data_IF_606512313706
#
_entry.id   IF_606512313706
#
_cell.length_a   1.000
_cell.length_b   1.000
_cell.length_c   1.000
_cell.angle_alpha   90.00
_cell.angle_beta   90.00
_cell.angle_gamma   90.00
#
_symmetry.space_group_name_H-M   'P 1'
#
loop_
_entity.id
_entity.type
_entity.pdbx_description
1 polymer ?
#
# COMPACT_ATOMS: atom_id res chain seq x y z
N UNK A 1 9.42 -13.22 -22.51
CA UNK A 1 9.89 -12.68 -21.59
C UNK A 1 11.21 -12.65 -21.93
N UNK A 2 12.00 -13.87 -22.66
CA UNK A 2 13.27 -13.60 -23.16
C UNK A 2 13.73 -12.71 -23.76
N UNK A 3 12.84 -12.14 -25.16
CA UNK A 3 13.17 -11.11 -26.01
C UNK A 3 13.03 -9.60 -25.17
N UNK A 4 12.49 -9.59 -24.23
CA UNK A 4 12.63 -8.54 -23.59
C UNK A 4 13.83 -8.02 -22.78
N UNK A 5 13.96 -9.37 -22.25
CA UNK A 5 15.20 -9.36 -21.73
C UNK A 5 16.25 -9.67 -22.70
N UNK A 6 16.10 -9.67 -23.91
CA UNK A 6 17.67 -9.49 -24.90
C UNK A 6 17.48 -8.15 -25.10
N UNK A 7 16.35 -7.27 -25.73
CA UNK A 7 16.45 -6.00 -26.05
C UNK A 7 16.86 -5.08 -24.86
N UNK A 8 16.65 -5.55 -22.93
CA UNK A 8 17.09 -4.73 -22.12
C UNK A 8 18.64 -4.99 -21.58
N UNK A 9 19.52 -5.97 -21.79
CA UNK A 9 20.67 -6.14 -21.60
C UNK A 9 21.28 -4.96 -21.83
N UNK A 10 21.20 -4.10 -23.20
CA UNK A 10 22.11 -3.44 -23.18
C UNK A 10 22.03 -1.81 -22.21
N UNK A 11 21.39 -1.84 -21.60
CA UNK A 11 20.56 -1.01 -20.14
C UNK A 11 21.32 -1.23 -18.77
N UNK A 12 21.19 -2.96 -18.79
CA UNK A 12 22.49 -3.24 -17.55
C UNK A 12 21.78 -4.54 -17.11
N UNK A 13 22.28 -4.70 -15.77
CA UNK A 13 22.56 -6.39 -16.08
C UNK A 13 21.56 -7.14 -15.22
N UNK A 14 20.86 -7.60 -16.45
CA UNK A 14 19.53 -8.20 -15.70
C UNK A 14 19.79 -9.58 -14.91
N UNK A 15 21.12 -10.46 -14.64
CA UNK A 15 21.22 -11.55 -13.90
C UNK A 15 22.23 -11.27 -12.61
N UNK A 16 21.84 -9.64 -12.14
CA UNK A 16 22.51 -9.42 -11.12
C UNK A 16 21.57 -9.50 -9.81
N UNK A 17 20.40 -9.40 -10.20
CA UNK A 17 19.17 -9.07 -9.38
C UNK A 17 17.33 -9.60 -9.83
N UNK A 18 17.01 -9.91 -9.28
CA UNK A 18 15.27 -9.52 -9.39
C UNK A 18 14.44 -8.54 -9.98
N UNK A 19 15.03 -7.33 -9.59
CA UNK A 19 14.57 -5.94 -9.91
C UNK A 19 15.99 -5.35 -10.48
N UNK A 20 16.22 -5.30 -11.97
CA UNK A 20 17.65 -5.61 -11.98
C UNK A 20 17.49 -3.56 -12.23
N UNK A 21 18.64 -2.91 -12.04
CA UNK A 21 18.71 -1.32 -12.29
C UNK A 21 19.15 -1.07 -13.71
N UNK A 22 18.35 -0.38 -14.79
CA UNK A 22 18.39 0.07 -15.80
C UNK A 22 19.10 1.43 -16.31
N UNK A 23 20.09 1.94 -17.14
CA UNK A 23 20.31 2.96 -17.36
C UNK A 23 19.59 3.41 -18.55
N UNK A 24 18.60 3.80 -18.38
CA UNK A 24 17.57 3.98 -19.45
C UNK A 24 16.77 4.86 -18.75
N UNK A 25 16.01 6.03 -19.74
CA UNK A 25 14.81 6.78 -19.32
C UNK A 25 13.25 5.80 -18.94
N UNK A 26 12.25 6.27 -18.65
CA UNK A 26 11.34 5.64 -18.70
C UNK A 26 10.52 5.56 -19.57
N UNK A 27 10.64 6.39 -20.91
CA UNK A 27 10.52 6.24 -22.20
C UNK A 27 10.74 5.61 -23.09
N UNK A 28 12.29 5.20 -22.73
CA UNK A 28 13.11 4.29 -23.49
C UNK A 28 12.94 3.01 -22.96
N UNK A 29 12.53 2.87 -21.71
CA UNK A 29 12.06 1.57 -21.25
C UNK A 29 10.84 0.83 -22.01
N UNK A 30 9.75 2.06 -21.63
CA UNK A 30 8.72 1.37 -22.43
C UNK A 30 8.99 1.40 -24.30
N UNK A 31 9.53 1.67 -24.83
CA UNK A 31 9.69 1.78 -26.33
C UNK A 31 10.32 0.52 -26.93
N UNK A 32 11.68 0.04 -25.98
CA UNK A 32 11.96 -1.49 -26.23
C UNK A 32 11.49 -2.52 -25.67
N UNK A 33 10.44 -2.33 -24.51
CA UNK A 33 9.26 -3.38 -24.08
C UNK A 33 8.03 -3.45 -25.38
N UNK A 34 7.78 -2.74 -25.81
CA UNK A 34 7.12 -2.14 -26.56
C UNK A 34 7.18 -2.77 -28.28
N UNK A 35 8.51 -2.85 -28.07
CA UNK A 35 8.93 -2.80 -29.56
C UNK A 35 8.85 -4.91 -29.87
N UNK A 36 8.86 -5.32 -28.92
CA UNK A 36 8.71 -6.59 -28.56
C UNK A 36 7.34 -7.24 -28.65
N UNK A 37 5.97 -7.32 -28.36
CA UNK A 37 5.04 -6.98 -28.76
C UNK A 37 4.10 -5.85 -28.18
N UNK A 38 3.16 -5.30 -28.99
CA UNK A 38 1.84 -4.59 -28.33
C UNK A 38 0.60 -4.98 -27.44
N UNK A 39 1.21 -6.70 -26.99
CA UNK A 39 0.61 -7.23 -25.95
C UNK A 39 1.11 -6.49 -24.75
N UNK A 40 2.01 -6.45 -24.61
CA UNK A 40 3.33 -5.97 -23.17
C UNK A 40 2.63 -5.19 -22.45
N UNK A 41 2.10 -5.11 -21.36
CA UNK A 41 1.07 -4.37 -19.98
C UNK A 41 2.85 -3.58 -19.09
N UNK A 42 3.02 -2.26 -19.60
CA UNK A 42 3.58 -1.55 -18.91
C UNK A 42 2.74 -0.79 -17.91
N UNK A 43 2.91 -0.38 -16.72
CA UNK A 43 2.70 0.60 -15.59
C UNK A 43 3.66 0.96 -14.98
N UNK A 44 3.49 2.13 -13.92
CA UNK A 44 4.54 2.61 -13.08
C UNK A 44 4.31 1.90 -12.13
N UNK A 45 5.05 1.50 -11.18
CA UNK A 45 4.57 0.53 -9.60
C UNK A 45 4.81 2.01 -8.83
N UNK A 46 3.79 1.64 -7.37
CA UNK A 46 3.44 2.04 -6.55
C UNK A 46 3.89 3.95 -6.34
N UNK A 47 3.23 4.59 -7.52
CA UNK A 47 3.22 5.68 -7.93
C UNK A 47 3.45 6.56 -6.95
N UNK A 48 2.90 6.56 -5.40
CA UNK A 48 3.18 7.61 -4.39
C UNK A 48 4.23 7.64 -3.52
N UNK A 49 5.00 6.13 -3.72
CA UNK A 49 5.79 6.06 -2.78
C UNK A 49 7.19 7.21 -2.42
N UNK A 50 7.41 8.04 -1.75
CA UNK A 50 8.35 9.25 -1.65
C UNK A 50 9.59 9.27 -2.21
N UNK A 51 10.04 8.39 -2.61
CA UNK A 51 11.60 8.03 -3.45
C UNK A 51 11.20 6.72 -4.77
N UNK A 52 11.93 7.01 -5.85
CA UNK A 52 11.44 6.40 -6.79
C UNK A 52 10.19 5.94 -7.19
N UNK A 53 9.37 6.78 -7.46
CA UNK A 53 8.18 6.87 -7.88
C UNK A 53 7.69 8.22 -8.58
N UNK A 54 6.38 8.13 -9.43
CA UNK A 54 6.30 8.51 -10.42
C UNK A 54 5.94 9.83 -10.62
N UNK A 55 4.92 9.95 -8.75
CA UNK A 55 4.53 11.21 -8.39
C UNK A 55 5.30 11.46 -6.98
N UNK A 56 6.70 10.94 -6.40
CA UNK A 56 7.30 10.58 -5.20
C UNK A 56 8.08 11.99 -4.84
N UNK A 57 7.50 12.45 -3.50
CA UNK A 57 7.57 14.00 -3.11
C UNK A 57 9.21 14.54 -2.64
N UNK A 58 10.22 13.14 -3.49
CA UNK A 58 11.51 13.70 -3.62
C UNK A 58 12.40 13.64 -5.08
N UNK A 59 11.77 13.19 -5.86
CA UNK A 59 12.26 12.37 -6.66
C UNK A 59 11.01 12.48 -8.01
N UNK A 60 10.08 12.32 -8.02
CA UNK A 60 9.21 12.52 -8.86
C UNK A 60 8.92 13.32 -9.90
N UNK A 61 7.88 13.51 -10.80
CA UNK A 61 7.16 14.25 -11.73
C UNK A 61 6.22 14.78 -10.94
N UNK A 62 5.54 15.80 -12.08
CA UNK A 62 3.94 16.28 -11.35
C UNK A 62 3.14 15.75 -12.52
N UNK A 63 3.60 15.17 -13.58
CA UNK A 63 2.08 14.51 -14.69
C UNK A 63 3.16 13.29 -14.84
N UNK A 64 2.06 12.53 -15.12
CA UNK A 64 2.84 11.24 -16.09
C UNK A 64 3.35 11.65 -17.81
N UNK A 65 3.12 12.19 -18.19
CA UNK A 65 3.63 13.10 -19.57
C UNK A 65 4.77 13.54 -19.14
N UNK A 66 5.28 14.41 -18.25
CA UNK A 66 6.37 14.77 -18.20
C UNK A 66 7.61 13.59 -18.00
N UNK A 67 7.09 12.28 -17.48
CA UNK A 67 7.76 11.09 -17.22
C UNK A 67 8.12 10.23 -18.27
N UNK A 68 6.90 10.12 -19.27
CA UNK A 68 7.26 9.30 -20.43
C UNK A 68 6.62 10.11 -21.41
N UNK A 69 6.84 10.96 -21.81
CA UNK A 69 6.57 11.68 -23.04
C UNK A 69 5.73 10.95 -23.90
N UNK A 70 6.01 10.74 -24.84
CA UNK A 70 5.26 10.69 -26.57
C UNK A 70 4.97 8.80 -25.64
N UNK A 71 5.29 7.94 -25.06
CA UNK A 71 5.00 6.82 -24.89
C UNK A 71 4.21 6.69 -23.59
N UNK A 72 3.63 7.83 -23.11
CA UNK A 72 2.64 7.70 -22.53
C UNK A 72 1.45 7.08 -22.66
N UNK A 73 0.87 7.17 -24.14
CA UNK A 73 0.14 6.65 -24.69
C UNK A 73 0.24 5.18 -24.37
N UNK A 74 0.98 4.14 -23.95
CA UNK A 74 1.06 2.44 -23.71
C UNK A 74 0.82 2.58 -22.23
N UNK A 75 0.75 3.87 -21.49
CA UNK A 75 0.19 3.69 -20.04
C UNK A 75 -1.09 3.88 -19.76
N UNK A 76 -1.79 2.59 -19.36
CA UNK A 76 -2.98 2.21 -19.00
C UNK A 76 -3.72 2.17 -17.69
N UNK A 77 -2.59 1.91 -16.84
CA UNK A 77 -2.79 1.77 -15.30
C UNK A 77 -1.79 2.46 -14.81
N UNK A 78 -2.18 2.57 -13.59
CA UNK A 78 -1.19 2.60 -12.10
C UNK A 78 -1.50 2.40 -11.03
N UNK A 79 -0.35 1.56 -10.72
CA UNK A 79 -0.31 1.30 -9.40
C UNK A 79 -0.16 2.12 -7.86
N UNK A 80 -1.33 2.05 -7.49
CA UNK A 80 -1.22 3.04 -6.28
C UNK A 80 -0.19 2.90 -5.15
N UNK A 81 -0.02 1.60 -4.67
CA UNK A 81 0.81 1.01 -3.75
C UNK A 81 0.56 1.38 -2.63
N UNK A 82 1.08 1.03 -1.50
CA UNK A 82 1.08 1.28 -0.35
C UNK A 82 0.59 2.10 0.89
N UNK A 83 0.83 3.40 -0.16
CA UNK A 83 1.18 4.94 0.28
C UNK A 83 0.04 6.18 -0.33
N UNK A 84 -1.03 5.32 -1.17
CA UNK A 84 -2.06 6.00 -1.25
C UNK A 84 -3.26 4.73 -1.48
N UNK A 85 -4.44 5.44 -1.93
CA UNK A 85 -5.73 4.51 -2.50
C UNK A 85 -6.58 5.34 -3.64
N UNK A 86 -7.46 4.85 -4.11
CA UNK A 86 -7.82 5.48 -5.24
C UNK A 86 -9.20 6.40 -4.81
N UNK A 87 -9.66 6.90 -3.56
CA UNK A 87 -9.59 8.49 -3.40
C UNK A 87 -8.55 9.45 -3.08
N UNK A 88 -7.17 9.49 -3.06
CA UNK A 88 -6.47 10.20 -3.17
C UNK A 88 -6.10 10.21 -4.88
N UNK A 89 -5.97 9.47 -5.44
CA UNK A 89 -5.66 8.93 -6.80
C UNK A 89 -6.82 10.05 -7.70
N UNK A 90 -8.18 9.82 -7.12
CA UNK A 90 -9.78 10.66 -8.20
C UNK A 90 -9.56 11.87 -7.44
N UNK A 91 -8.76 12.67 -6.50
CA UNK A 91 -8.40 13.96 -6.65
C UNK A 91 -7.65 15.05 -7.75
N UNK A 92 -7.25 14.05 -8.78
CA UNK A 92 -6.24 14.62 -10.13
C UNK A 92 -7.12 13.96 -11.50
N UNK A 93 -7.56 14.82 -11.94
CA UNK A 93 -8.49 14.76 -12.97
C UNK A 93 -7.87 14.34 -14.57
N UNK A 94 -6.30 14.09 -14.61
CA UNK A 94 -5.74 13.33 -15.14
C UNK A 94 -5.45 12.12 -14.80
N UNK A 95 -5.68 11.45 -13.96
CA UNK A 95 -5.75 10.34 -13.94
C UNK A 95 -7.03 9.56 -13.77
N UNK A 96 -7.91 9.92 -14.16
CA UNK A 96 -9.62 9.15 -14.86
C UNK A 96 -9.09 7.88 -15.89
N UNK A 97 -8.75 8.30 -16.60
CA UNK A 97 -8.27 7.49 -17.66
C UNK A 97 -7.11 6.49 -17.54
N UNK A 98 -6.84 6.08 -16.46
CA UNK A 98 -5.77 5.12 -15.78
C UNK A 98 -6.39 4.32 -15.02
N UNK A 99 -6.73 2.76 -15.02
CA UNK A 99 -7.01 1.84 -14.32
C UNK A 99 -5.91 2.17 -13.16
N UNK A 100 -7.00 1.95 -11.68
CA UNK A 100 -5.49 1.85 -10.57
C UNK A 100 -5.50 0.92 -9.88
N UNK A 101 -4.44 -0.06 -9.61
CA UNK A 101 -4.21 -1.26 -9.58
C UNK A 101 -3.28 -0.96 -8.01
N UNK A 102 -3.54 -2.26 -7.43
CA UNK A 102 -3.12 -2.33 -5.96
C UNK A 102 -2.75 -3.94 -5.69
N UNK A 103 -1.56 -3.30 -5.48
CA UNK A 103 -0.38 -4.79 -5.32
C UNK A 103 0.74 -5.09 -4.01
N UNK A 104 0.62 -5.78 -3.52
CA UNK A 104 1.19 -6.19 -2.32
C UNK A 104 2.87 -5.68 -2.65
N UNK A 105 3.45 -5.75 -3.56
CA UNK A 105 5.06 -5.53 -3.53
C UNK A 105 5.57 -6.24 -2.37
N UNK A 106 5.14 -8.21 -2.45
CA UNK A 106 5.14 -8.58 -1.17
C UNK A 106 6.79 -8.86 -1.38
N UNK A 107 7.64 -8.88 -0.40
CA UNK A 107 9.03 -9.55 0.18
C UNK A 107 9.17 -10.67 1.28
N UNK A 108 8.22 -11.37 1.11
CA UNK A 108 8.25 -12.75 2.30
C UNK A 108 6.73 -13.31 1.95
N UNK A 109 6.77 -14.23 2.18
CA UNK A 109 5.63 -15.64 2.10
C UNK A 109 4.71 -15.19 3.31
N UNK A 110 4.28 -14.04 4.02
CA UNK A 110 3.92 -14.14 5.43
C UNK A 110 2.39 -13.35 4.65
N UNK A 111 1.27 -14.25 5.35
CA UNK A 111 0.12 -13.49 4.98
C UNK A 111 0.06 -12.43 5.21
N UNK A 112 0.42 -11.34 6.09
CA UNK A 112 0.12 -9.78 6.20
C UNK A 112 1.14 -9.17 5.51
N UNK A 113 2.00 -9.56 4.46
CA UNK A 113 2.47 -9.13 3.60
C UNK A 113 1.55 -9.78 1.91
N UNK A 114 1.50 -10.98 1.53
CA UNK A 114 0.99 -11.51 0.52
C UNK A 114 -0.24 -11.12 0.55
N UNK A 115 -0.60 -10.60 -0.99
CA UNK A 115 -1.83 -10.35 -0.93
C UNK A 115 -2.70 -9.53 0.06
N UNK A 116 -1.94 -8.28 1.11
CA UNK A 116 -2.29 -7.12 2.01
C UNK A 116 -3.14 -6.15 0.66
N UNK A 117 -2.45 -6.10 -0.46
CA UNK A 117 -3.06 -5.44 -1.98
C UNK A 117 -3.17 -6.18 -3.13
N UNK A 118 -4.68 -6.16 -3.42
CA UNK A 118 -5.00 -7.17 -4.27
C UNK A 118 -6.43 -6.45 -5.33
N UNK A 119 -6.09 -6.96 -6.02
CA UNK A 119 -6.93 -6.84 -7.52
C UNK A 119 -8.52 -7.63 -7.71
N UNK A 120 -9.40 -7.35 -7.98
CA UNK A 120 -11.10 -8.23 -7.96
C UNK A 120 -11.44 -8.02 -9.40
N UNK A 121 -11.07 -9.28 -10.13
CA UNK A 121 -11.82 -9.01 -11.46
C UNK A 121 -12.77 -10.47 -11.36
N UNK A 122 -13.61 -9.97 -12.23
CA UNK A 122 -14.34 -11.30 -12.74
C UNK A 122 -14.89 -11.35 -13.92
N UNK A 123 -13.66 -12.33 -14.48
CA UNK A 123 -13.19 -12.73 -15.90
C UNK A 123 -14.54 -13.98 -16.47
N UNK A 124 -14.50 -14.04 -17.41
CA UNK A 124 -14.83 -15.64 -17.86
C UNK A 124 -14.05 -16.60 -18.10
N UNK A 125 -12.58 -16.24 -18.52
CA UNK A 125 -11.67 -16.89 -18.34
C UNK A 125 -10.35 -16.31 -18.02
N UNK A 126 -9.47 -16.79 -17.07
CA UNK A 126 -8.09 -16.23 -16.32
C UNK A 126 -7.17 -16.59 -17.63
N UNK A 127 -6.99 -15.63 -18.55
CA UNK A 127 -5.74 -15.53 -19.45
C UNK A 127 -5.21 -14.26 -19.35
N UNK A 128 -4.29 -14.24 -20.00
CA UNK A 128 -3.32 -12.61 -19.70
C UNK A 128 -4.32 -11.80 -20.65
N UNK A 129 -4.76 -12.00 -21.82
CA UNK A 129 -5.33 -11.26 -22.68
C UNK A 129 -6.81 -10.85 -22.15
N UNK A 130 -7.70 -11.79 -21.12
CA UNK A 130 -8.66 -11.64 -20.43
C UNK A 130 -8.62 -10.49 -19.32
N UNK A 131 -7.43 -10.29 -18.65
CA UNK A 131 -6.53 -9.71 -17.59
C UNK A 131 -6.17 -8.31 -17.96
N UNK A 132 -5.59 -8.24 -18.81
CA UNK A 132 -4.67 -7.07 -19.47
C UNK A 132 -6.08 -6.37 -20.35
N UNK A 133 -6.99 -6.42 -21.31
CA UNK A 133 -8.19 -5.98 -21.51
C UNK A 133 -8.75 -5.67 -20.41
N UNK A 134 -9.39 -6.19 -19.47
CA UNK A 134 -9.98 -5.59 -18.28
C UNK A 134 -9.32 -4.66 -18.21
N UNK A 135 -8.50 -4.43 -17.19
CA UNK A 135 -7.18 -3.61 -16.71
C UNK A 135 -7.41 -2.04 -17.92
N UNK A 136 -7.12 -2.49 -19.36
CA UNK A 136 -6.96 -1.10 -20.30
C UNK A 136 -8.18 -0.80 -20.40
N UNK A 137 -9.29 -1.52 -20.61
CA UNK A 137 -10.57 -1.21 -20.59
C UNK A 137 -11.12 -0.20 -19.61
N UNK A 138 -10.68 -0.47 -18.22
CA UNK A 138 -10.87 -0.56 -17.07
C UNK A 138 -12.40 -0.51 -16.71
N UNK A 139 -12.94 -1.46 -16.97
CA UNK A 139 -14.27 -1.77 -16.80
C UNK A 139 -14.96 -1.96 -15.64
N UNK A 140 -15.72 -1.75 -15.27
CA UNK A 140 -16.28 -1.96 -13.86
C UNK A 140 -16.82 -3.40 -13.52
N UNK A 141 -17.64 -3.94 -14.66
CA UNK A 141 -17.88 -5.28 -15.02
C UNK A 141 -16.98 -6.66 -14.43
N UNK A 142 -15.47 -6.16 -15.25
CA UNK A 142 -14.72 -7.18 -15.12
C UNK A 142 -13.56 -6.74 -14.27
N UNK A 143 -13.12 -5.38 -13.79
CA UNK A 143 -11.76 -5.09 -12.72
C UNK A 143 -13.32 -4.21 -11.96
N UNK A 144 -13.61 -5.74 -10.29
CA UNK A 144 -14.82 -4.99 -9.61
C UNK A 144 -14.09 -3.73 -9.08
N UNK A 145 -12.91 -4.36 -8.14
CA UNK A 145 -12.33 -3.46 -7.15
C UNK A 145 -11.37 -3.69 -6.67
N UNK A 146 -10.44 -2.68 -5.96
CA UNK A 146 -8.85 -3.18 -5.36
C UNK A 146 -9.18 -3.20 -3.83
N UNK A 147 -8.38 -4.04 -3.43
CA UNK A 147 -7.86 -4.40 -2.04
C UNK A 147 -7.10 -3.61 -1.50
N UNK A 148 -7.35 -2.35 -0.41
CA UNK A 148 -6.13 -1.54 -0.25
C UNK A 148 -6.12 -1.45 1.16
N UNK A 149 -4.84 -1.58 1.46
CA UNK A 149 -4.37 -0.93 2.93
C UNK A 149 -4.86 0.49 3.28
N UNK A 150 -4.90 0.99 4.49
CA UNK A 150 -5.80 2.27 4.79
C UNK A 150 -4.27 3.28 4.64
N UNK A 151 -3.65 4.24 3.60
CA UNK A 151 -3.14 4.85 3.38
C UNK A 151 -2.36 5.75 4.52
N UNK A 152 -3.15 6.11 5.37
CA UNK A 152 -2.86 6.27 7.21
C UNK A 152 -1.67 5.36 8.13
N UNK A 153 -1.48 4.32 7.52
CA UNK A 153 -0.99 3.46 8.43
C UNK A 153 0.57 3.50 7.53
N UNK A 154 0.66 4.00 6.77
CA UNK A 154 2.02 4.49 6.24
C UNK A 154 3.11 5.56 7.04
N UNK A 155 4.35 5.06 6.58
CA UNK A 155 5.76 5.90 7.48
C UNK A 155 5.39 7.14 7.15
N UNK A 156 5.02 7.56 6.01
CA UNK A 156 5.20 9.37 5.23
C UNK A 156 4.00 9.98 4.89
N UNK A 157 2.88 9.02 5.55
CA UNK A 157 1.53 9.31 5.20
C UNK A 157 1.72 11.03 5.22
N UNK A 158 1.30 11.70 6.64
CA UNK A 158 1.25 12.53 7.29
C UNK A 158 2.64 13.59 7.34
N UNK A 159 2.87 14.73 7.12
CA UNK A 159 3.83 15.60 7.14
C UNK A 159 3.88 16.02 8.45
N UNK A 160 5.05 15.74 8.70
CA UNK A 160 5.51 15.63 10.69
C UNK A 160 6.99 15.42 10.50
N UNK A 161 7.39 15.57 12.37
CA UNK A 161 8.36 15.51 12.67
C UNK A 161 8.65 15.10 13.53
N UNK A 162 9.22 13.88 13.91
CA UNK A 162 9.23 12.14 14.61
C UNK A 162 9.92 12.70 15.97
N UNK A 163 10.83 13.66 15.68
CA UNK A 163 11.64 13.99 17.22
C UNK A 163 11.05 14.96 17.67
N UNK A 164 9.62 15.68 17.07
CA UNK A 164 8.86 16.43 18.33
C UNK A 164 7.23 16.37 18.34
N UNK A 165 7.30 14.51 17.58
CA UNK A 165 5.88 14.17 17.50
C UNK A 165 5.13 14.29 17.61
N UNK A 166 5.07 15.53 16.07
CA UNK A 166 4.26 16.17 15.61
C UNK A 166 3.68 15.54 14.48
N UNK A 167 2.38 15.31 14.13
CA UNK A 167 1.94 15.16 12.43
C UNK A 167 0.80 16.26 12.39
N UNK A 168 1.14 16.34 10.97
CA UNK A 168 -0.30 17.33 10.61
C UNK A 168 -0.93 17.11 9.42
N UNK A 169 -2.29 17.03 8.95
CA UNK A 169 -2.59 17.37 7.64
C UNK A 169 -2.52 18.30 7.04
N UNK A 170 -2.35 18.16 5.60
CA UNK A 170 -1.69 19.14 4.49
C UNK A 170 -2.08 20.34 4.75
N UNK A 171 -3.05 21.18 4.93
CA UNK A 171 -3.67 22.05 5.28
C UNK A 171 -3.40 22.42 6.41
N UNK A 172 -2.93 21.74 7.50
CA UNK A 172 -2.13 22.55 8.86
C UNK A 172 -0.69 23.07 8.79
N UNK A 173 0.18 21.47 7.83
CA UNK A 173 1.36 22.22 8.10
C UNK A 173 1.54 22.82 6.89
N UNK A 174 0.88 23.40 5.87
CA UNK A 174 0.63 24.54 5.18
C UNK A 174 0.51 25.53 5.74
N UNK A 175 0.08 25.93 7.14
CA UNK A 175 -0.15 26.83 7.91
C UNK A 175 0.94 27.33 8.72
N UNK A 176 1.98 26.23 8.68
CA UNK A 176 3.14 26.29 9.39
C UNK A 176 4.14 26.66 8.38
N UNK A 177 4.35 26.83 7.39
CA UNK A 177 4.95 27.29 6.06
C UNK A 177 6.31 25.79 6.45
N UNK A 178 5.44 24.91 6.45
CA UNK A 178 6.02 23.50 6.17
C UNK A 178 7.45 23.45 7.63
N UNK A 179 7.64 24.49 8.32
CA UNK A 179 8.47 24.37 9.38
C UNK A 179 7.53 23.80 11.01
N UNK A 180 8.30 22.75 11.75
CA UNK A 180 7.64 22.51 13.25
C UNK A 180 7.44 23.50 13.96
N UNK A 181 6.28 23.81 14.74
CA UNK A 181 6.00 24.78 15.14
C UNK A 181 7.06 24.79 17.41
N UNK A 182 7.48 23.45 17.26
CA UNK A 182 8.15 23.10 18.15
C UNK A 182 9.39 23.53 18.10
N UNK A 183 10.18 23.08 17.15
CA UNK A 183 11.61 23.07 16.96
C UNK A 183 12.13 24.02 15.89
N UNK A 184 11.17 24.45 14.68
CA UNK A 184 11.32 25.28 13.75
C UNK A 184 11.99 24.83 12.69
N UNK A 185 12.34 23.76 12.64
CA UNK A 185 13.33 22.94 11.67
C UNK A 185 12.18 22.54 10.17
N UNK A 186 12.39 22.07 9.81
CA UNK A 186 11.42 21.66 8.56
C UNK A 186 10.58 20.43 8.55
N UNK A 187 9.53 20.36 8.18
CA UNK A 187 8.53 18.96 8.44
C UNK A 187 9.30 17.61 7.34
N UNK A 188 9.31 16.76 7.71
CA UNK A 188 9.19 15.99 6.44
C UNK A 188 7.61 15.77 5.71
N UNK A 189 7.88 16.28 4.36
CA UNK A 189 6.59 16.09 3.44
C UNK A 189 5.91 14.50 3.57
N UNK A 190 4.47 14.55 3.81
CA UNK A 190 3.71 13.71 3.85
C UNK A 190 3.45 13.23 2.21
N UNK A 191 3.10 11.99 1.90
CA UNK A 191 2.56 11.59 0.88
C UNK A 191 1.16 12.33 0.77
N UNK A 192 0.44 12.20 1.13
CA UNK A 192 -1.11 13.10 1.75
C UNK A 192 -1.25 14.76 1.52
N UNK A 193 0.33 15.34 1.49
CA UNK A 193 0.33 16.45 1.14
C UNK A 193 1.25 16.42 -0.15
N UNK A 194 1.98 15.58 -1.14
CA UNK A 194 2.32 15.96 -1.77
C UNK A 194 0.69 15.51 -3.01
N UNK A 195 0.20 14.52 -2.78
CA UNK A 195 -1.58 14.46 -3.41
C UNK A 195 -2.04 16.04 -3.41
N UNK A 196 -2.22 16.24 -2.19
CA UNK A 196 -2.70 18.33 -1.99
C UNK A 196 -2.11 19.12 -3.08
N UNK A 197 -1.00 18.84 -3.55
CA UNK A 197 -0.04 20.10 -4.16
C UNK A 197 -0.61 19.47 -5.44
N UNK A 198 -1.04 18.35 -6.41
CA UNK A 198 -1.14 18.18 -7.28
C UNK A 198 -2.20 18.25 -7.66
N UNK A 199 -3.53 17.90 -6.34
CA UNK A 199 -4.96 17.94 -7.00
C UNK A 199 -5.49 18.88 -7.09
N UNK A 200 -6.58 18.61 -8.06
CA UNK A 200 -7.26 19.52 -8.79
C UNK A 200 -8.79 19.45 -8.30
N UNK A 201 -9.32 18.41 -6.95
CA UNK A 201 -10.87 18.04 -7.10
C UNK A 201 -10.47 18.11 -5.59
N UNK A 202 -11.78 18.33 -4.66
CA UNK A 202 -11.80 18.03 -3.15
C UNK A 202 -11.27 16.56 -2.88
N UNK A 203 -11.31 16.40 -1.53
CA UNK A 203 -10.68 15.09 -0.80
C UNK A 203 -12.11 14.11 -1.06
N UNK A 204 -13.44 14.54 -0.88
CA UNK A 204 -14.27 13.89 -0.99
C UNK A 204 -15.35 13.27 -2.40
N UNK A 205 -14.29 14.19 -3.37
CA UNK A 205 -14.46 13.63 -4.44
C UNK A 205 -14.57 12.21 -4.96
N UNK A 206 -15.64 11.30 -5.75
CA UNK A 206 -15.42 10.06 -5.80
C UNK A 206 -16.70 10.00 -7.75
N UNK A 207 -15.41 9.09 -8.61
CA UNK A 207 -16.35 9.29 -9.55
C UNK A 207 -17.50 8.28 -9.71
N UNK A 208 -18.57 8.27 -10.92
CA UNK A 208 -18.97 7.44 -10.80
C UNK A 208 -18.54 6.09 -11.88
N UNK A 209 -19.58 5.17 -11.89
CA UNK A 209 -18.60 4.57 -13.19
C UNK A 209 -16.97 3.65 -12.93
N UNK A 210 -16.46 3.57 -12.06
CA UNK A 210 -15.41 3.32 -11.83
C UNK A 210 -15.05 2.13 -10.75
N UNK A 211 -14.24 1.29 -11.42
CA UNK A 211 -13.83 0.20 -10.32
C UNK A 211 -13.51 0.60 -8.85
N UNK A 212 -14.49 0.24 -7.61
CA UNK A 212 -14.57 0.66 -5.96
C UNK A 212 -13.38 0.19 -5.80
N UNK A 213 -13.44 0.13 -4.25
CA UNK A 213 -12.34 -0.29 -3.51
C UNK A 213 -12.78 -0.85 -2.00
N UNK A 214 -11.93 -1.73 -1.43
CA UNK A 214 -12.17 -2.52 0.16
C UNK A 214 -11.26 -1.82 0.87
N UNK A 215 -10.69 -0.79 2.25
CA UNK A 215 -9.80 -0.89 2.83
C UNK A 215 -10.08 -1.96 3.58
N UNK A 216 -8.72 -2.96 3.43
CA UNK A 216 -8.51 -4.10 5.06
C UNK A 216 -7.01 -3.87 5.47
N UNK A 217 -7.08 -4.51 6.58
CA UNK A 217 -6.22 -4.91 7.23
C UNK A 217 -5.77 -6.42 7.55
N UNK A 218 -4.58 -6.74 7.27
CA UNK A 218 -4.14 -8.39 7.59
C UNK A 218 -4.41 -8.90 8.95
N UNK A 219 -5.39 -9.97 8.89
CA UNK A 219 -5.97 -10.59 9.96
C UNK A 219 -4.95 -10.63 11.27
N UNK A 220 -3.92 -10.69 11.23
CA UNK A 220 -2.90 -11.23 11.84
C UNK A 220 -2.54 -9.74 12.49
N UNK A 221 -2.71 -8.73 11.93
CA UNK A 221 -2.73 -7.07 12.07
C UNK A 221 -3.65 -6.59 13.17
N UNK A 222 -4.92 -7.20 12.98
CA UNK A 222 -6.00 -6.68 13.73
C UNK A 222 -5.98 -7.35 15.10
N UNK A 223 -5.72 -9.00 15.00
CA UNK A 223 -5.24 -9.71 16.06
C UNK A 223 -4.51 -9.03 17.01
N UNK A 224 -3.24 -8.41 16.49
CA UNK A 224 -2.44 -7.87 17.52
C UNK A 224 -3.08 -6.81 17.72
N UNK A 225 -3.59 -5.67 17.17
CA UNK A 225 -4.16 -4.41 17.81
C UNK A 225 -5.09 -4.86 19.07
N UNK A 226 -5.89 -5.93 18.95
CA UNK A 226 -6.87 -6.00 19.94
C UNK A 226 -6.04 -6.77 21.09
N UNK A 227 -5.05 -7.38 20.60
CA UNK A 227 -4.18 -8.10 22.05
C UNK A 227 -2.76 -7.47 22.60
N UNK A 228 -2.45 -6.12 21.97
CA UNK A 228 -1.47 -5.60 22.55
C UNK A 228 -0.29 -6.27 22.22
N UNK A 229 -0.27 -6.86 21.13
CA UNK A 229 1.27 -7.85 20.72
C UNK A 229 1.70 -6.71 19.79
N UNK A 230 2.90 -7.17 20.38
CA UNK A 230 3.57 -5.43 18.85
C UNK A 230 4.23 -6.56 17.67
N UNK A 231 3.76 -8.25 17.59
CA UNK A 231 4.58 -8.96 16.40
C UNK A 231 3.43 -9.93 15.81
N UNK A 232 3.01 -9.64 14.74
CA UNK A 232 2.15 -10.99 14.24
C UNK A 232 2.72 -12.28 14.19
N UNK A 233 3.55 -12.42 13.96
CA UNK A 233 4.53 -13.79 14.07
C UNK A 233 4.08 -14.66 15.24
N UNK A 234 3.47 -14.16 16.52
CA UNK A 234 3.72 -14.71 17.64
C UNK A 234 2.51 -15.92 17.81
N UNK A 235 2.76 -16.76 18.45
CA UNK A 235 1.63 -18.67 18.87
C UNK A 235 0.25 -17.65 19.28
N UNK A 236 0.03 -16.40 19.64
CA UNK A 236 -0.63 -15.81 20.70
C UNK A 236 -2.19 -15.13 19.22
N UNK A 237 -0.84 -14.99 17.89
CA UNK A 237 -1.84 -14.57 16.88
C UNK A 237 -2.08 -15.61 15.90
N UNK A 238 -1.22 -16.78 15.77
CA UNK A 238 -1.73 -17.40 15.15
C UNK A 238 -2.70 -18.64 15.71
N UNK A 239 -3.11 -18.61 16.99
CA UNK A 239 -4.22 -19.42 17.47
C UNK A 239 -5.64 -18.67 16.86
N UNK A 240 -5.40 -17.79 17.12
CA UNK A 240 -7.05 -17.34 16.61
C UNK A 240 -6.91 -17.03 14.96
N UNK A 241 -5.75 -16.79 14.58
CA UNK A 241 -5.80 -16.76 12.68
C UNK A 241 -6.47 -18.06 12.14
N UNK A 242 -5.61 -19.11 12.81
CA UNK A 242 -5.93 -20.25 12.17
C UNK A 242 -7.29 -21.15 12.45
N UNK A 243 -7.99 -20.53 13.77
CA UNK A 243 -8.75 -20.60 14.16
C UNK A 243 -10.14 -20.12 13.09
N UNK A 244 -10.27 -19.01 12.43
CA UNK A 244 -10.56 -18.42 11.77
C UNK A 244 -10.32 -18.99 10.13
N UNK A 245 -9.24 -18.86 9.96
CA UNK A 245 -8.95 -20.14 8.60
C UNK A 245 -9.55 -21.18 8.87
N UNK A 246 -9.19 -22.20 9.67
CA UNK A 246 -10.16 -23.38 9.36
C UNK A 246 -11.22 -23.65 9.28
N UNK A 247 -12.01 -22.76 9.77
CA UNK A 247 -13.58 -22.15 9.80
C UNK A 247 -14.44 -21.43 8.66
N UNK A 248 -13.08 -20.94 8.24
CA UNK A 248 -14.15 -20.14 6.95
C UNK A 248 -13.09 -20.38 5.47
N UNK A 249 -11.78 -20.88 5.55
CA UNK A 249 -11.41 -21.76 4.49
C UNK A 249 -9.94 -20.70 4.13
N UNK A 250 -10.44 -19.05 4.07
CA UNK A 250 -9.18 -18.21 3.86
C UNK A 250 -9.28 -17.25 4.56
N UNK A 251 -8.47 -16.23 4.72
CA UNK A 251 -8.39 -15.09 5.04
C UNK A 251 -8.89 -13.64 4.59
N UNK A 252 -9.14 -13.81 3.19
CA UNK A 252 -10.52 -12.87 2.54
C UNK A 252 -11.65 -13.12 2.59
N UNK A 253 -12.02 -14.11 2.93
CA UNK A 253 -13.24 -14.74 3.22
C UNK A 253 -13.78 -14.09 4.60
N UNK A 254 -12.77 -14.57 5.61
CA UNK A 254 -13.16 -13.99 6.94
C UNK A 254 -12.50 -12.24 6.93
N UNK A 255 -12.14 -11.36 6.48
CA UNK A 255 -12.11 -10.04 6.37
C UNK A 255 -13.15 -9.34 5.70
N UNK A 256 -13.58 -10.33 4.83
CA UNK A 256 -14.65 -9.41 3.68
C UNK A 256 -16.27 -10.60 3.92
N UNK A 257 -16.59 -11.69 4.59
CA UNK A 257 -17.76 -12.21 3.69
C UNK A 257 -18.08 -12.30 5.25
N UNK A 258 -17.12 -13.54 6.13
CA UNK A 258 -17.76 -14.00 7.49
C UNK A 258 -18.47 -13.33 8.40
N UNK A 259 -19.65 -14.08 8.66
CA UNK A 259 -21.03 -13.22 9.68
C UNK A 259 -20.55 -12.97 11.24
N UNK A 260 -20.05 -11.44 11.73
CA UNK A 260 -19.83 -11.56 12.98
C UNK A 260 -20.54 -12.37 14.20
N UNK A 261 -21.41 -13.44 14.12
CA UNK A 261 -21.78 -14.35 15.25
C UNK A 261 -21.17 -15.35 15.16
N UNK A 262 -20.67 -16.00 13.59
CA UNK A 262 -20.31 -17.14 13.85
C UNK A 262 -18.64 -17.23 13.69
N UNK A 263 -17.83 -15.40 13.50
CA UNK A 263 -17.06 -15.52 13.97
C UNK A 263 -16.44 -14.97 15.87
N UNK A 264 -17.34 -14.94 16.16
CA UNK A 264 -17.38 -15.09 17.52
C UNK A 264 -17.91 -16.32 18.49
N UNK A 265 -18.27 -17.43 17.79
CA UNK A 265 -18.10 -18.49 18.30
C UNK A 265 -17.14 -19.40 18.04
N UNK A 266 -15.99 -18.82 17.65
CA UNK A 266 -14.40 -19.55 17.57
C UNK A 266 -13.38 -18.69 18.08
N UNK A 267 -13.69 -17.39 18.19
CA UNK A 267 -12.33 -16.50 18.82
C UNK A 267 -13.28 -15.83 19.63
N UNK A 268 -12.52 -15.12 20.38
CA UNK A 268 -12.41 -13.66 21.45
C UNK A 268 -13.76 -12.92 20.44
N UNK A 269 -14.83 -12.61 21.05
CA UNK A 269 -15.92 -11.57 21.00
C UNK A 269 -14.97 -10.31 19.91
N UNK A 270 -13.93 -9.84 20.77
CA UNK A 270 -13.01 -8.46 21.04
C UNK A 270 -12.38 -8.60 19.42
N UNK A 271 -12.45 -9.87 18.99
CA UNK A 271 -11.34 -10.19 17.76
C UNK A 271 -12.26 -9.97 16.58
N UNK A 272 -13.55 -10.50 16.78
CA UNK A 272 -14.86 -10.29 15.64
C UNK A 272 -15.34 -9.25 15.26
N UNK A 273 -15.26 -8.66 16.44
CA UNK A 273 -15.75 -7.04 16.48
C UNK A 273 -14.79 -5.90 15.54
N UNK A 274 -13.40 -6.35 16.26
CA UNK A 274 -12.43 -5.48 15.44
C UNK A 274 -12.02 -5.82 14.16
N UNK A 275 -12.51 -6.79 13.45
CA UNK A 275 -12.26 -7.70 12.10
C UNK A 275 -13.70 -6.90 11.70
N UNK A 276 -14.82 -6.54 11.96
CA UNK A 276 -16.01 -6.35 11.83
C UNK A 276 -15.77 -4.16 11.08
N UNK A 277 -15.06 -4.03 12.53
CA UNK A 277 -15.10 -2.31 12.28
C UNK A 277 -13.79 -2.08 11.50
N UNK A 278 -13.25 -2.97 11.12
CA UNK A 278 -11.93 -2.93 9.62
C UNK A 278 -12.84 -3.31 8.47
N UNK A 279 -13.76 -4.06 7.98
CA UNK A 279 -14.83 -4.35 6.98
C UNK A 279 -15.33 -3.31 6.64
N UNK A 280 -16.09 -2.93 8.31
CA UNK A 280 -16.86 -1.34 7.65
C UNK A 280 -16.78 -0.11 7.89
N UNK A 281 -15.19 -0.48 7.23
CA UNK A 281 -14.21 1.48 7.59
C UNK A 281 -14.89 2.26 9.55
N UNK A 282 -15.02 1.75 10.17
CA UNK A 282 -15.29 2.20 11.41
C UNK A 282 -14.01 2.47 11.92
N UNK A 283 -12.97 1.58 12.08
CA UNK A 283 -11.63 1.54 12.66
C UNK A 283 -11.20 2.69 11.78
N UNK A 284 -10.87 3.67 13.02
CA UNK A 284 -10.10 4.93 13.17
C UNK A 284 -8.78 4.39 13.04
N UNK A 285 -7.75 5.09 12.02
CA UNK A 285 -5.94 4.72 11.91
C UNK A 285 -5.35 6.34 12.39
N UNK A 286 -4.78 6.14 13.53
CA UNK A 286 -3.66 7.62 13.63
C UNK A 286 -2.92 7.35 12.83
N UNK A 287 -2.61 8.56 11.71
CA UNK A 287 -2.03 8.52 10.84
C UNK A 287 -0.12 8.57 11.05
N UNK A 288 0.22 7.95 10.26
CA UNK A 288 1.70 7.96 10.45
C UNK A 288 2.89 8.77 9.71
N UNK A 289 3.92 9.45 10.25
CA UNK A 289 4.62 10.51 9.62
C UNK A 289 6.09 10.05 9.90
N UNK A 290 7.12 10.73 9.40
CA UNK A 290 8.32 10.75 9.80
C UNK A 290 8.90 9.95 9.79
N UNK A 291 8.37 8.25 9.13
CA UNK A 291 9.00 7.06 9.30
C UNK A 291 8.51 6.69 10.71
N UNK A 292 7.65 7.16 10.79
CA UNK A 292 6.68 6.09 12.35
C UNK A 292 5.11 5.45 11.54
N UNK A 293 5.03 4.50 11.91
CA UNK A 293 3.87 3.59 11.32
C UNK A 293 2.64 4.72 12.00
N UNK A 294 1.65 4.58 10.89
CA UNK A 294 0.68 5.14 11.72
C UNK A 294 -0.30 3.24 12.32
N UNK A 295 -1.05 3.68 13.63
CA UNK A 295 -1.63 2.63 14.31
C UNK A 295 -3.48 2.63 14.36
N UNK A 296 -3.38 1.51 14.57
CA UNK A 296 -5.47 1.27 14.33
C UNK A 296 -6.02 1.41 15.75
N UNK A 297 -6.68 2.41 15.38
CA UNK A 297 -7.45 2.65 16.88
C UNK A 297 -8.60 1.96 16.84
N UNK A 298 -8.87 0.92 17.55
CA UNK A 298 -10.00 -0.07 17.76
C UNK A 298 -10.50 0.42 18.80
N UNK A 299 -10.82 1.42 19.68
CA UNK A 299 -11.76 1.95 20.50
C UNK A 299 -12.00 0.99 21.18
N UNK A 300 -11.39 0.05 21.64
CA UNK A 300 -11.83 -1.19 22.65
C UNK A 300 -10.65 -1.31 23.95
N UNK A 301 -10.82 -1.81 25.09
CA UNK A 301 -9.90 -1.88 25.89
C UNK A 301 -8.67 -2.75 25.34
N UNK A 302 -7.49 -3.28 25.20
CA UNK A 302 -6.78 -4.40 24.71
C UNK A 302 -7.49 -5.77 25.52
N UNK A 303 -7.13 -6.52 24.89
CA UNK A 303 -7.35 -7.42 25.66
C UNK A 303 -5.98 -7.93 26.78
N UNK A 304 -5.91 -8.00 27.85
CA UNK A 304 -5.02 -8.14 29.07
C UNK A 304 -4.19 -9.46 28.99
N UNK A 305 -3.42 -9.83 27.80
CA UNK A 305 -2.51 -10.83 27.69
C UNK A 305 -1.33 -10.63 28.69
N UNK A 306 -1.76 -11.50 29.77
CA UNK A 306 -0.50 -11.74 31.10
C UNK A 306 0.96 -12.12 29.76
N UNK A 307 1.47 -10.84 29.35
CA UNK A 307 3.02 -11.26 28.97
C UNK A 307 3.88 -11.53 29.95
N UNK A 308 4.41 -12.55 29.51
CA UNK A 308 5.57 -13.40 30.57
C UNK A 308 6.56 -11.97 29.71
N UNK A 309 7.08 -11.09 30.59
CA UNK A 309 8.17 -9.96 29.96
C UNK A 309 9.50 -10.94 29.57
N UNK A 310 9.53 -11.08 28.65
CA UNK A 310 10.47 -11.85 27.59
C UNK A 310 11.83 -10.42 28.39
N UNK A 311 12.45 -10.11 29.15
CA UNK A 311 13.49 -9.09 29.23
C UNK A 311 14.45 -9.30 28.40
N UNK A 312 14.03 -8.71 27.08
CA UNK A 312 15.16 -8.80 26.03
C UNK A 312 16.59 -7.85 27.14
N UNK A 313 17.12 -8.99 27.20
CA UNK A 313 18.70 -8.24 26.98
C UNK A 313 19.07 -8.09 25.43
N UNK A 314 19.31 -6.43 25.96
CA UNK A 314 19.89 -6.17 25.09
C UNK A 314 21.73 -6.47 24.40
N UNK A 315 21.66 -7.46 23.91
CA UNK A 315 22.97 -7.54 23.40
C UNK A 315 23.29 -6.64 22.04
N UNK A 316 24.66 -5.77 23.36
CA UNK A 316 25.16 -4.98 22.82
C UNK A 316 26.19 -5.72 21.62
N UNK A 317 25.68 -5.04 20.49
CA UNK A 317 26.52 -5.08 19.04
C UNK A 317 28.20 -4.41 19.57
N UNK A 318 28.57 -5.84 19.54
CA UNK A 318 30.37 -5.38 19.77
C UNK A 318 30.97 -4.61 18.40
N UNK A 319 31.67 -3.60 18.56
CA UNK A 319 32.30 -3.18 17.29
C UNK A 319 33.58 -3.77 17.15
N UNK A 320 33.95 -3.63 15.61
CA UNK A 320 35.37 -4.09 15.15
C UNK A 320 36.27 -3.98 15.97
N UNK A 321 36.46 -2.60 17.19
CA UNK A 321 37.68 -2.89 18.13
C UNK A 321 37.19 -3.61 18.93
N UNK A 322 36.40 -4.65 19.22
CA UNK A 322 36.22 -5.34 20.08
C UNK A 322 36.88 -6.91 20.03
N UNK A 323 37.73 -6.98 19.17
CA UNK A 323 38.21 -8.27 18.16
C UNK A 323 39.74 -8.15 18.00
N UNK A 324 40.42 -6.88 18.53
CA UNK A 324 41.63 -6.85 17.97
C UNK A 324 42.45 -6.13 19.40
#
# INVERSE_FOLDING_TARGET
>A
ADQISEGLKKYGDLASDGRPILDCTAPQLVEEVMTVSGDNMVFPAHVWTPWFSLFGAFSGFDTVEDCYQDMTKHIHALETGLSSDPPMNWRLSKLDHYALLSNSDCHSFWPWRIGREANVFDLPDLTYNQLTSAIIDNDPERFKYTIETDPAYGKYHWTGHRNCKISLPPAEAIKFSNNCPVCRRKFTKGVEQRVEELADRPADYAPKDMPTYKRLLPLSEIICAVTGTNSPATQTIWKPYNQLIERFGDEYNVLIEAPLDAMAAVVDPAIAQAILRVREGTAKVTPGYDGVYGQLVLGIEPLKVKSKAAAVAKVQQKSMSDFW
#
